data_IF_316214504725
#
_entry.id   IF_316214504725
#
_cell.length_a   1.000
_cell.length_b   1.000
_cell.length_c   1.000
_cell.angle_alpha   90.00
_cell.angle_beta   90.00
_cell.angle_gamma   90.00
#
_symmetry.space_group_name_H-M   'P 1'
#
loop_
_entity.id
_entity.type
_entity.pdbx_description
1 polymer ?
#
# COMPACT_ATOMS: atom_id res chain seq x y z
N UNK A 1 -19.11 18.74 27.58
CA UNK A 1 -19.25 17.15 27.81
C UNK A 1 -17.42 16.99 26.50
N UNK A 2 -16.52 16.39 27.00
CA UNK A 2 -15.55 15.88 25.94
C UNK A 2 -16.29 15.14 24.85
N UNK A 3 -16.27 15.26 24.08
CA UNK A 3 -17.27 14.44 22.44
C UNK A 3 -16.43 13.08 23.02
N UNK A 4 -17.87 12.14 22.72
CA UNK A 4 -17.49 11.07 22.87
C UNK A 4 -16.49 9.93 21.88
N UNK A 5 -16.44 10.50 21.11
CA UNK A 5 -15.44 10.61 20.33
C UNK A 5 -13.52 10.57 20.50
N UNK A 6 -13.41 11.39 21.51
CA UNK A 6 -12.31 11.98 22.05
C UNK A 6 -11.99 11.24 23.29
N UNK A 7 -13.27 10.71 23.98
CA UNK A 7 -12.51 9.13 24.87
C UNK A 7 -12.47 8.03 23.89
N UNK A 8 -13.10 7.79 23.19
CA UNK A 8 -12.74 6.26 22.31
C UNK A 8 -11.20 6.47 21.68
N UNK A 9 -10.76 7.75 20.88
CA UNK A 9 -9.74 8.56 20.70
C UNK A 9 -8.48 7.74 21.38
N UNK A 10 -8.76 8.69 22.80
CA UNK A 10 -7.72 8.33 23.88
C UNK A 10 -7.83 6.95 24.21
N UNK A 11 -8.68 6.13 24.40
CA UNK A 11 -8.47 5.08 25.01
C UNK A 11 -7.74 3.85 24.03
N UNK A 12 -8.07 3.96 22.81
CA UNK A 12 -6.98 3.48 21.97
C UNK A 12 -5.60 3.90 21.58
N UNK A 13 -5.52 5.49 21.75
CA UNK A 13 -4.13 5.50 21.92
C UNK A 13 -3.34 4.83 22.90
N UNK A 14 -3.72 4.99 24.26
CA UNK A 14 -3.76 4.98 25.74
C UNK A 14 -3.47 3.21 25.82
N UNK A 15 -4.40 2.37 25.08
CA UNK A 15 -4.07 1.30 25.28
C UNK A 15 -2.64 0.43 23.97
N UNK A 16 -2.77 1.62 22.72
CA UNK A 16 -1.47 1.30 21.78
C UNK A 16 -0.39 1.35 22.43
N UNK A 17 -0.21 2.52 23.31
CA UNK A 17 0.60 3.41 23.77
C UNK A 17 1.02 2.48 24.75
N UNK A 18 0.27 1.58 25.89
CA UNK A 18 0.70 1.03 26.74
C UNK A 18 1.04 -0.54 26.54
N UNK A 19 1.07 -0.94 25.08
CA UNK A 19 1.25 -2.01 24.55
C UNK A 19 2.39 -2.47 24.35
N UNK A 20 3.73 -3.14 25.31
CA UNK A 20 5.08 -3.03 25.19
C UNK A 20 5.19 -4.33 23.63
N UNK A 21 4.19 -5.57 23.67
CA UNK A 21 4.22 -6.13 22.56
C UNK A 21 3.40 -5.91 21.50
N UNK A 22 2.12 -5.34 21.83
CA UNK A 22 1.35 -4.85 20.59
C UNK A 22 2.29 -4.24 19.77
N UNK A 23 3.36 -2.91 19.72
CA UNK A 23 4.20 -1.90 19.69
C UNK A 23 4.96 -3.12 17.95
N UNK A 24 5.48 -4.01 18.96
CA UNK A 24 6.45 -5.07 17.64
C UNK A 24 6.08 -5.72 16.99
N UNK A 25 4.44 -6.38 17.14
CA UNK A 25 3.97 -7.18 16.24
C UNK A 25 3.25 -6.05 15.50
N UNK A 26 2.84 -4.61 15.83
CA UNK A 26 2.47 -3.61 14.55
C UNK A 26 3.83 -3.01 13.43
N UNK A 27 4.78 -3.31 14.48
CA UNK A 27 6.27 -3.17 13.19
C UNK A 27 6.31 -4.01 12.35
N UNK A 28 6.12 -5.62 13.12
CA UNK A 28 6.46 -6.93 12.17
C UNK A 28 5.03 -6.76 10.93
N UNK A 29 3.89 -6.32 11.52
CA UNK A 29 2.76 -6.18 10.59
C UNK A 29 3.49 -5.21 9.39
N UNK A 30 3.80 -3.95 9.68
CA UNK A 30 3.86 -2.71 8.70
C UNK A 30 5.47 -3.42 7.95
N UNK A 31 6.14 -4.35 8.74
CA UNK A 31 7.23 -4.19 7.49
C UNK A 31 6.85 -5.90 6.61
N UNK A 32 5.74 -6.60 7.36
CA UNK A 32 4.92 -7.58 5.83
C UNK A 32 4.88 -6.91 5.28
N UNK A 33 3.56 -6.04 5.38
CA UNK A 33 2.56 -4.99 4.18
C UNK A 33 3.67 -4.65 3.24
N UNK A 34 4.91 -3.65 3.93
CA UNK A 34 5.65 -3.16 3.23
C UNK A 34 6.30 -4.25 2.33
N UNK A 35 7.15 -5.47 2.52
CA UNK A 35 7.30 -6.40 1.95
C UNK A 35 6.27 -7.11 0.88
N UNK A 36 5.21 -7.53 1.35
CA UNK A 36 4.24 -7.85 0.15
C UNK A 36 4.16 -6.53 -0.50
N UNK A 37 3.69 -5.38 -0.36
CA UNK A 37 3.35 -4.41 -1.35
C UNK A 37 4.97 -4.34 -2.08
N UNK A 38 5.97 -4.61 -1.81
CA UNK A 38 7.20 -3.95 -2.71
C UNK A 38 7.54 -5.52 -3.32
N UNK A 39 7.20 -6.81 -2.78
CA UNK A 39 7.21 -8.17 -4.15
C UNK A 39 6.09 -7.79 -4.94
N UNK A 40 4.80 -7.61 -4.52
CA UNK A 40 3.65 -7.31 -5.79
C UNK A 40 3.79 -5.80 -7.01
N UNK A 41 4.66 -5.23 -5.96
CA UNK A 41 5.24 -4.23 -6.93
C UNK A 41 6.40 -4.64 -7.84
N UNK A 42 7.35 -5.09 -7.74
CA UNK A 42 8.33 -5.83 -8.09
C UNK A 42 8.23 -7.01 -8.94
N UNK A 43 7.33 -7.45 -9.07
CA UNK A 43 7.18 -8.92 -9.61
C UNK A 43 5.67 -8.74 -10.56
N UNK A 44 4.86 -7.56 -10.04
CA UNK A 44 3.73 -7.25 -11.24
C UNK A 44 3.91 -6.13 -11.62
N UNK A 45 4.91 -5.13 -11.25
CA UNK A 45 5.01 -4.33 -12.38
C UNK A 45 5.95 -4.13 -13.47
N UNK A 46 6.95 -4.99 -13.25
CA UNK A 46 8.12 -5.34 -14.50
C UNK A 46 7.62 -6.26 -15.20
N UNK A 47 6.92 -6.84 -14.98
CA UNK A 47 6.67 -7.94 -16.38
C UNK A 47 5.27 -7.14 -17.08
N UNK A 48 4.63 -6.58 -16.44
CA UNK A 48 3.31 -5.45 -16.71
C UNK A 48 4.83 -4.58 -18.17
N UNK A 49 5.50 -3.70 -17.02
CA UNK A 49 6.58 -2.71 -17.63
C UNK A 49 7.48 -3.74 -19.35
N UNK A 50 8.01 -4.40 -18.99
CA UNK A 50 9.28 -4.61 -19.51
C UNK A 50 8.85 -5.83 -20.50
N UNK A 51 7.71 -6.83 -20.63
CA UNK A 51 7.31 -7.83 -21.73
C UNK A 51 7.25 -7.31 -23.01
N UNK A 52 6.60 -6.21 -23.43
CA UNK A 52 6.32 -5.78 -24.62
C UNK A 52 6.79 -4.43 -25.36
N UNK A 53 7.13 -3.25 -24.73
CA UNK A 53 7.46 -2.13 -24.67
C UNK A 53 9.38 -1.77 -24.80
N UNK A 54 10.42 -1.50 -25.55
CA UNK A 54 11.24 -0.81 -26.30
C UNK A 54 11.67 0.34 -25.17
N UNK A 55 10.59 1.10 -25.21
CA UNK A 55 10.24 2.41 -25.12
C UNK A 55 9.60 2.86 -23.77
N UNK A 56 9.17 3.91 -22.92
CA UNK A 56 7.92 4.42 -21.89
C UNK A 56 7.13 4.80 -22.75
N UNK A 57 7.47 5.62 -23.92
CA UNK A 57 6.47 6.47 -24.88
C UNK A 57 5.34 5.73 -25.75
N UNK A 58 6.34 4.30 -26.46
CA UNK A 58 5.51 3.35 -27.09
C UNK A 58 3.72 2.91 -26.20
N UNK A 59 3.89 2.22 -25.25
CA UNK A 59 3.49 1.53 -24.48
C UNK A 59 2.35 2.53 -23.41
N UNK A 60 1.91 3.84 -23.55
CA UNK A 60 1.20 4.74 -23.15
C UNK A 60 0.64 4.99 -24.70
N UNK A 61 1.15 5.18 -25.52
CA UNK A 61 0.13 5.14 -26.69
C UNK A 61 -0.54 3.64 -27.03
N UNK A 62 0.20 2.70 -27.15
CA UNK A 62 -1.16 1.60 -27.02
C UNK A 62 -2.00 1.18 -25.85
N UNK A 63 -1.94 1.48 -24.83
CA UNK A 63 -2.36 1.54 -23.75
C UNK A 63 -3.72 2.36 -23.44
N UNK A 64 -3.83 3.87 -24.52
CA UNK A 64 -4.52 4.84 -24.46
C UNK A 64 -5.46 4.16 -25.99
N UNK A 65 -4.98 3.50 -27.06
CA UNK A 65 -5.60 3.38 -28.06
C UNK A 65 -6.44 1.80 -27.53
N UNK A 66 -6.40 1.58 -26.54
CA UNK A 66 -7.32 -0.06 -26.30
C UNK A 66 -8.46 0.50 -25.39
N UNK A 67 -7.84 1.91 -24.42
CA UNK A 67 -9.01 2.34 -23.92
C UNK A 67 -9.89 3.18 -24.78
N UNK A 68 -9.86 3.64 -25.56
CA UNK A 68 -10.51 4.61 -26.62
C UNK A 68 -11.31 3.63 -27.89
N UNK A 69 -10.65 2.41 -28.32
CA UNK A 69 -11.44 1.92 -29.16
C UNK A 69 -11.91 0.89 -28.50
N UNK A 70 -13.15 0.53 -28.03
CA UNK A 70 -13.72 -0.57 -27.19
C UNK A 70 -14.23 -1.83 -27.88
#
# INVERSE_FOLDING_TARGET
>A
MPPVIHKIFRFYYDGFRNMTWGRKLWGIILLKLFIMFAILRLFFFPDILQRDFHSDEERSDHVLEQIINP
#
